data_IF_053546133418
#
_entry.id   IF_053546133418
#
_cell.length_a   1.000
_cell.length_b   1.000
_cell.length_c   1.000
_cell.angle_alpha   90.00
_cell.angle_beta   90.00
_cell.angle_gamma   90.00
#
_symmetry.space_group_name_H-M   'P 1'
#
loop_
_entity.id
_entity.type
_entity.pdbx_description
1 polymer ?
#
# COMPACT_ATOMS: atom_id res chain seq x y z
N UNK A 1 53.62 15.82 25.71
CA UNK A 1 53.19 14.34 26.80
C UNK A 1 52.79 13.65 26.11
N UNK A 2 53.51 12.47 25.57
CA UNK A 2 54.29 11.58 26.09
C UNK A 2 53.67 10.86 27.52
N UNK A 3 52.73 9.93 27.78
CA UNK A 3 53.49 8.69 27.93
C UNK A 3 52.12 8.05 28.70
N UNK A 4 51.90 6.47 29.08
CA UNK A 4 52.61 5.37 28.27
C UNK A 4 51.63 4.44 29.18
N UNK A 5 51.61 3.37 28.53
CA UNK A 5 51.44 2.07 28.55
C UNK A 5 50.41 1.34 30.20
N UNK A 6 49.61 0.63 30.30
CA UNK A 6 49.21 -0.56 30.54
C UNK A 6 48.57 -1.40 29.45
N UNK A 7 49.11 -2.29 28.60
CA UNK A 7 49.96 -3.78 28.67
C UNK A 7 48.93 -4.65 29.86
N UNK A 8 47.96 -5.17 28.87
CA UNK A 8 48.07 -6.66 29.50
C UNK A 8 47.33 -7.41 28.77
N UNK A 9 48.14 -8.72 28.24
CA UNK A 9 48.22 -9.41 27.32
C UNK A 9 46.96 -10.65 27.77
N UNK A 10 46.18 -10.67 26.77
CA UNK A 10 45.50 -11.93 26.93
C UNK A 10 44.92 -11.99 25.46
N UNK A 11 45.99 -12.86 24.78
CA UNK A 11 45.68 -14.19 23.58
C UNK A 11 44.48 -14.74 23.63
N UNK A 12 43.47 -14.51 22.95
CA UNK A 12 42.48 -15.67 22.79
C UNK A 12 42.09 -15.44 20.88
N UNK A 13 42.96 -16.62 20.52
CA UNK A 13 42.82 -16.43 19.26
C UNK A 13 41.56 -17.93 19.20
N UNK A 14 40.45 -17.19 18.78
CA UNK A 14 39.36 -18.29 18.21
C UNK A 14 39.33 -17.71 16.52
N UNK A 15 39.48 -18.52 15.48
CA UNK A 15 39.29 -18.33 14.34
C UNK A 15 38.11 -18.88 14.15
N UNK A 16 37.10 -18.23 14.97
CA UNK A 16 35.88 -19.42 14.13
C UNK A 16 35.69 -18.75 12.64
N UNK A 17 35.77 -18.80 11.61
CA UNK A 17 35.34 -18.61 10.49
C UNK A 17 34.02 -18.53 9.68
N UNK A 18 33.30 -17.96 10.38
CA UNK A 18 31.70 -17.97 9.67
C UNK A 18 31.19 -16.78 9.21
N UNK A 19 32.00 -17.03 7.79
CA UNK A 19 31.08 -16.21 6.95
C UNK A 19 29.69 -16.33 6.86
N UNK A 20 28.76 -16.17 7.47
CA UNK A 20 27.12 -15.43 7.30
C UNK A 20 26.96 -14.77 6.02
N UNK A 21 27.34 -14.98 4.99
CA UNK A 21 26.84 -14.44 4.55
C UNK A 21 25.22 -14.86 3.14
N UNK A 22 24.83 -14.09 3.18
CA UNK A 22 23.08 -14.09 2.04
C UNK A 22 22.23 -14.27 3.41
N UNK A 23 21.64 -13.29 3.63
CA UNK A 23 20.25 -12.70 3.17
C UNK A 23 20.74 -11.77 2.56
N UNK A 24 20.49 -12.05 0.76
CA UNK A 24 20.49 -10.77 0.41
C UNK A 24 19.14 -11.10 0.60
N UNK A 25 18.03 -10.00 1.23
CA UNK A 25 16.96 -9.47 0.95
C UNK A 25 16.05 -9.99 -0.74
N UNK A 26 16.20 -10.87 -0.69
CA UNK A 26 15.18 -11.68 -2.58
C UNK A 26 14.42 -10.54 -2.61
N UNK A 27 14.71 -9.26 -3.24
CA UNK A 27 13.76 -8.43 -3.82
C UNK A 27 13.39 -9.49 -5.19
N UNK A 28 12.40 -10.39 -4.51
CA UNK A 28 11.58 -10.95 -5.20
C UNK A 28 10.86 -9.57 -6.34
N UNK A 29 10.61 -9.68 -7.11
CA UNK A 29 9.80 -8.48 -8.31
C UNK A 29 8.86 -9.36 -7.23
N UNK A 30 7.90 -8.49 -6.53
CA UNK A 30 6.11 -8.73 -6.37
C UNK A 30 6.11 -8.89 -7.75
N UNK A 31 5.35 -10.53 -8.45
CA UNK A 31 4.31 -10.11 -9.03
C UNK A 31 2.95 -9.13 -8.89
N UNK A 32 3.42 -7.82 -9.10
CA UNK A 32 2.28 -6.87 -9.21
C UNK A 32 1.37 -7.41 -9.75
N UNK A 33 0.70 -8.06 -9.29
CA UNK A 33 -0.78 -8.62 -10.33
C UNK A 33 -1.10 -7.25 -11.18
N UNK A 34 -1.74 -7.17 -12.14
CA UNK A 34 -1.71 -5.96 -12.77
C UNK A 34 -2.52 -4.92 -12.25
N UNK A 35 -3.44 -5.51 -11.17
CA UNK A 35 -4.46 -4.34 -10.74
C UNK A 35 -4.32 -4.53 -9.41
N UNK A 36 -3.10 -4.84 -8.54
CA UNK A 36 -2.83 -4.47 -6.71
C UNK A 36 -2.57 -3.41 -7.01
N UNK A 37 -3.09 -2.69 -6.10
CA UNK A 37 -3.11 -1.37 -5.29
C UNK A 37 -2.09 -1.12 -4.27
N UNK A 38 -1.15 -0.90 -3.93
CA UNK A 38 -0.46 -0.66 -2.85
C UNK A 38 -1.10 -0.37 -1.61
N UNK A 39 -0.87 -0.80 -0.63
CA UNK A 39 -1.16 -1.13 0.58
C UNK A 39 -1.52 0.57 1.22
N UNK A 40 -0.66 0.98 1.16
CA UNK A 40 -0.44 2.41 1.32
C UNK A 40 -1.66 3.36 1.14
N UNK A 41 -2.06 2.88 -0.27
CA UNK A 41 -2.71 3.96 -1.14
C UNK A 41 -4.37 2.92 -0.81
N UNK A 42 -4.26 1.96 -0.11
CA UNK A 42 -5.59 1.15 -0.27
C UNK A 42 -5.91 2.29 1.34
N UNK A 43 -5.16 1.88 2.56
CA UNK A 43 -5.24 2.57 3.10
C UNK A 43 -5.34 3.86 3.81
N UNK A 44 -4.77 4.57 3.19
CA UNK A 44 -5.16 6.28 2.71
C UNK A 44 -6.43 6.34 2.05
N UNK A 45 -7.00 5.11 0.96
CA UNK A 45 -8.69 5.58 0.40
C UNK A 45 -9.25 5.45 1.49
N UNK A 46 -8.99 4.48 2.02
CA UNK A 46 -10.47 3.48 3.17
C UNK A 46 -10.17 4.92 4.33
N UNK A 47 -9.08 5.26 4.90
CA UNK A 47 -8.82 6.26 5.86
C UNK A 47 -9.94 7.43 5.53
N UNK A 48 -9.94 8.34 4.38
CA UNK A 48 -10.33 9.25 3.30
C UNK A 48 -11.60 9.03 3.18
N UNK A 49 -11.64 7.99 2.32
CA UNK A 49 -13.31 7.75 2.54
C UNK A 49 -14.24 7.57 3.44
N UNK A 50 -13.57 7.06 4.78
CA UNK A 50 -14.30 6.33 6.21
C UNK A 50 -14.79 7.74 6.81
N UNK A 51 -14.29 8.80 6.83
CA UNK A 51 -14.74 10.17 7.76
C UNK A 51 -16.18 10.49 6.61
N UNK A 52 -16.08 10.34 5.79
CA UNK A 52 -18.07 10.55 5.30
C UNK A 52 -18.99 9.81 4.90
N UNK A 53 -17.94 7.99 4.43
CA UNK A 53 -19.10 6.91 4.05
C UNK A 53 -19.39 5.73 5.19
N UNK A 54 -19.90 4.94 4.68
CA UNK A 54 -19.41 3.81 5.50
C UNK A 54 -18.69 2.67 5.19
N UNK A 55 -17.87 1.88 5.60
CA UNK A 55 -16.92 0.98 5.77
C UNK A 55 -17.36 0.19 4.43
N UNK A 56 -18.32 -0.15 4.14
CA UNK A 56 -18.95 -0.76 2.92
C UNK A 56 -18.54 -0.10 1.63
N UNK A 57 -19.54 1.05 2.14
CA UNK A 57 -19.24 1.65 0.88
C UNK A 57 -17.87 2.19 0.31
N UNK A 58 -17.09 2.04 1.05
CA UNK A 58 -15.41 2.94 0.55
C UNK A 58 -15.20 1.51 0.30
N UNK A 59 -15.22 -0.04 1.09
CA UNK A 59 -15.00 -1.54 0.35
C UNK A 59 -15.38 -1.33 -0.85
N UNK A 60 -16.51 -1.95 -1.15
CA UNK A 60 -17.24 -1.78 -2.71
C UNK A 60 -16.42 -0.67 -3.87
N UNK A 61 -16.65 0.89 -3.57
CA UNK A 61 -15.83 1.58 -4.27
C UNK A 61 -14.22 1.44 -4.43
N UNK A 62 -13.58 0.69 -3.50
CA UNK A 62 -12.10 0.32 -4.10
C UNK A 62 -12.12 -0.36 -5.10
N UNK A 63 -13.21 -1.37 -4.44
CA UNK A 63 -13.17 -2.82 -5.38
C UNK A 63 -13.34 -2.53 -6.99
N UNK A 64 -14.24 -1.85 -6.70
CA UNK A 64 -14.66 -1.75 -8.35
C UNK A 64 -13.81 -0.77 -9.04
N UNK A 65 -12.94 0.17 -8.19
CA UNK A 65 -11.83 1.03 -8.85
C UNK A 65 -10.62 0.10 -9.17
N UNK A 66 -10.28 -1.20 -8.25
CA UNK A 66 -9.25 -2.11 -8.65
C UNK A 66 -9.54 -3.15 -9.85
N UNK A 67 -11.07 -3.12 -9.87
CA UNK A 67 -11.46 -3.91 -11.47
C UNK A 67 -11.22 -3.18 -12.42
N UNK A 68 -11.39 -1.72 -12.39
CA UNK A 68 -11.32 -1.08 -13.91
C UNK A 68 -10.37 -0.44 -14.34
N UNK A 69 -9.54 -0.24 -13.08
CA UNK A 69 -8.13 0.49 -13.85
C UNK A 69 -7.04 -0.29 -12.96
N UNK A 70 -6.07 0.28 -13.59
CA UNK A 70 -4.95 0.31 -12.82
C UNK A 70 -4.10 0.87 -11.99
N UNK A 71 -3.53 0.41 -11.53
CA UNK A 71 -2.87 1.50 -10.54
C UNK A 71 -2.72 2.71 -11.05
N UNK A 72 -1.99 2.64 -12.19
CA UNK A 72 -1.23 4.13 -12.83
C UNK A 72 -2.39 4.93 -13.48
N UNK A 73 -3.44 3.95 -13.89
CA UNK A 73 -4.67 4.78 -14.53
C UNK A 73 -5.42 5.59 -13.38
N UNK A 74 -5.79 4.67 -11.97
CA UNK A 74 -6.13 5.74 -10.93
C UNK A 74 -5.54 6.81 -10.19
N UNK A 75 -4.00 6.43 -10.63
CA UNK A 75 -2.78 7.83 -10.07
C UNK A 75 -3.11 9.42 -11.07
N UNK A 76 -3.84 9.01 -12.77
CA UNK A 76 -4.08 9.87 -13.57
C UNK A 76 -5.27 10.59 -12.86
N UNK A 77 -6.54 9.90 -12.68
CA UNK A 77 -7.62 9.84 -12.56
C UNK A 77 -7.75 10.97 -10.76
N UNK A 78 -6.94 10.26 -10.15
CA UNK A 78 -6.55 10.86 -8.37
C UNK A 78 -5.96 12.30 -8.43
N UNK A 79 -4.68 12.72 -9.74
CA UNK A 79 -4.01 13.65 -9.71
C UNK A 79 -5.32 14.98 -10.51
N UNK A 80 -6.21 14.47 -11.69
CA UNK A 80 -6.99 15.14 -12.39
C UNK A 80 -7.80 15.66 -11.39
N UNK A 81 -8.46 14.74 -10.73
CA UNK A 81 -9.44 15.18 -9.72
C UNK A 81 -9.08 16.02 -8.55
N UNK A 82 -8.10 16.06 -8.17
CA UNK A 82 -7.19 16.84 -6.68
C UNK A 82 -6.73 18.51 -7.54
N UNK A 83 -6.41 18.47 -9.01
CA UNK A 83 -6.05 19.63 -9.50
C UNK A 83 -7.81 20.52 -10.01
N UNK A 84 -8.58 19.60 -10.89
CA UNK A 84 -9.58 20.58 -11.13
C UNK A 84 -10.78 20.06 -10.33
N UNK A 85 -10.55 19.60 -9.25
CA UNK A 85 -11.38 19.41 -8.24
C UNK A 85 -13.42 18.46 -8.57
N UNK A 86 -12.95 18.44 -10.21
CA UNK A 86 -13.59 17.53 -10.66
C UNK A 86 -13.43 15.72 -10.69
N UNK A 87 -14.37 14.66 -10.39
CA UNK A 87 -14.03 13.42 -10.43
C UNK A 87 -15.09 13.39 -12.07
N UNK A 88 -14.08 12.54 -12.55
CA UNK A 88 -15.43 11.76 -13.83
C UNK A 88 -16.49 11.47 -13.93
N UNK A 89 -17.10 11.72 -14.69
CA UNK A 89 -18.41 10.86 -14.91
C UNK A 89 -18.45 9.00 -14.65
N UNK A 90 -17.43 8.91 -15.41
CA UNK A 90 -17.56 6.88 -15.03
C UNK A 90 -17.05 6.72 -13.81
N UNK A 91 -16.23 7.14 -13.20
CA UNK A 91 -16.05 6.94 -11.44
C UNK A 91 -17.06 7.22 -10.87
N UNK A 92 -18.24 8.59 -11.33
CA UNK A 92 -18.92 8.80 -10.12
C UNK A 92 -20.11 7.62 -10.32
N UNK A 93 -20.37 7.17 -11.71
CA UNK A 93 -21.02 6.04 -11.57
C UNK A 93 -21.07 4.73 -10.85
N UNK A 94 -19.73 4.41 -11.41
CA UNK A 94 -18.97 3.37 -10.53
C UNK A 94 -19.14 3.53 -8.53
N UNK A 95 -19.08 4.74 -8.12
CA UNK A 95 -19.21 4.92 -6.47
C UNK A 95 -20.74 5.09 -6.59
N UNK A 96 -21.43 5.51 -7.48
CA UNK A 96 -23.00 5.20 -7.48
C UNK A 96 -23.50 3.85 -7.23
N UNK A 97 -23.02 2.87 -7.89
CA UNK A 97 -23.18 1.68 -8.00
C UNK A 97 -23.33 0.97 -6.51
N UNK A 98 -22.58 1.59 -5.45
CA UNK A 98 -22.03 1.30 -4.04
C UNK A 98 -22.59 1.56 -2.83
N UNK A 99 -24.07 2.65 -3.39
CA UNK A 99 -24.47 2.87 -2.32
C UNK A 99 -25.49 1.97 -2.01
N UNK A 100 -25.98 1.66 -0.71
CA UNK A 100 -27.00 0.74 -0.58
C UNK A 100 -28.26 1.14 -1.37
N UNK A 101 -28.58 0.16 -2.02
CA UNK A 101 -30.10 0.68 -2.58
C UNK A 101 -31.26 0.57 -1.38
N UNK A 102 -31.57 1.71 -1.10
CA UNK A 102 -32.69 2.08 -0.33
C UNK A 102 -33.75 1.48 -0.99
N UNK A 103 -34.32 0.42 -1.06
CA UNK A 103 -35.64 -0.18 -1.39
C UNK A 103 -35.65 -1.11 -2.55
N UNK A 104 -35.12 -2.35 -2.17
CA UNK A 104 -35.58 -3.36 -3.08
C UNK A 104 -35.83 -4.94 -2.40
N UNK A 105 -37.59 -4.87 -2.01
CA UNK A 105 -37.85 -6.08 -0.72
C UNK A 105 -37.76 -7.27 -1.95
N UNK A 106 -36.36 -7.65 -2.89
CA UNK A 106 -36.60 -8.96 -3.48
C UNK A 106 -35.14 -9.50 -3.62
N UNK A 107 -34.68 -10.56 -2.65
CA UNK A 107 -34.40 -11.89 -2.56
C UNK A 107 -33.55 -12.59 -1.18
N UNK A 108 -34.86 -13.54 -1.07
CA UNK A 108 -34.70 -14.42 -0.94
C UNK A 108 -35.76 -15.55 -1.11
#
# INVERSE_FOLDING_TARGET
>A
MRHRLFLSLSTFFLISSGISATYAEENKPAKQEKNEYPQEVTRTFMKGCGFTNSKEFCTCSLDKLRSQYTFAEFLKIDTAARETKQVPPEVIQLFQSCRPQIGNPTSK
#
